data_IF_794801333001
#
_entry.id   IF_794801333001
#
_cell.length_a   1.000
_cell.length_b   1.000
_cell.length_c   1.000
_cell.angle_alpha   90.00
_cell.angle_beta   90.00
_cell.angle_gamma   90.00
#
_symmetry.space_group_name_H-M   'P 1'
#
loop_
_entity.id
_entity.type
_entity.pdbx_description
1 polymer ?
#
# COMPACT_ATOMS: atom_id res chain seq x y z
N UNK A 1 -17.20 4.40 -39.85
CA UNK A 1 -15.92 5.74 -39.24
C UNK A 1 -15.83 5.94 -37.48
N UNK A 2 -17.93 6.08 -37.38
CA UNK A 2 -18.40 6.01 -36.26
C UNK A 2 -17.86 5.23 -35.14
N UNK A 3 -18.06 3.75 -35.67
CA UNK A 3 -17.37 2.87 -34.51
C UNK A 3 -16.16 2.96 -34.02
N UNK A 4 -15.24 3.42 -34.67
CA UNK A 4 -13.74 3.31 -34.36
C UNK A 4 -13.72 3.95 -33.61
N UNK A 5 -14.70 5.50 -33.30
CA UNK A 5 -14.44 6.36 -32.31
C UNK A 5 -15.03 6.19 -30.98
N UNK A 6 -16.28 4.98 -31.65
CA UNK A 6 -16.72 4.86 -30.09
C UNK A 6 -15.20 3.56 -29.46
N UNK A 7 -15.13 2.76 -30.13
CA UNK A 7 -14.10 1.70 -29.67
C UNK A 7 -13.09 2.67 -28.68
N UNK A 8 -12.54 3.65 -30.01
CA UNK A 8 -11.46 4.28 -29.07
C UNK A 8 -11.62 5.08 -27.33
N UNK A 9 -12.79 5.30 -27.26
CA UNK A 9 -13.49 6.33 -26.11
C UNK A 9 -13.41 5.04 -24.98
N UNK A 10 -14.40 4.17 -25.28
CA UNK A 10 -14.29 2.94 -24.26
C UNK A 10 -13.06 2.41 -24.16
N UNK A 11 -12.00 2.30 -24.55
CA UNK A 11 -10.58 2.07 -24.02
C UNK A 11 -9.89 2.73 -23.84
N UNK A 12 -10.02 4.53 -23.87
CA UNK A 12 -9.78 5.45 -22.97
C UNK A 12 -10.55 5.58 -21.70
N UNK A 13 -11.45 4.89 -21.36
CA UNK A 13 -12.35 4.70 -20.41
C UNK A 13 -11.93 3.59 -19.06
N UNK A 14 -11.51 2.60 -19.76
CA UNK A 14 -11.22 1.45 -19.45
C UNK A 14 -9.33 1.51 -18.49
N UNK A 15 -8.44 2.21 -19.52
CA UNK A 15 -7.30 2.75 -18.65
C UNK A 15 -7.42 3.45 -17.71
N UNK A 16 -7.99 4.95 -18.04
CA UNK A 16 -7.97 5.79 -16.63
C UNK A 16 -8.66 5.06 -15.32
N UNK A 17 -9.24 4.11 -15.13
CA UNK A 17 -9.53 3.98 -13.69
C UNK A 17 -8.17 2.92 -13.17
N UNK A 18 -7.43 2.85 -13.34
CA UNK A 18 -6.25 2.23 -12.77
C UNK A 18 -4.85 2.31 -11.93
N UNK A 19 -5.04 3.69 -12.07
CA UNK A 19 -4.08 4.21 -11.70
C UNK A 19 -3.90 5.22 -10.13
N UNK A 20 -5.45 5.78 -9.83
CA UNK A 20 -4.94 6.89 -9.26
C UNK A 20 -5.60 6.31 -7.63
N UNK A 21 -4.98 5.04 -7.42
CA UNK A 21 -4.56 5.01 -6.02
C UNK A 21 -3.92 4.04 -5.31
N UNK A 22 -3.12 3.48 -5.67
CA UNK A 22 -2.14 2.34 -5.90
C UNK A 22 -0.59 3.17 -5.30
N UNK A 23 0.02 2.93 -4.51
CA UNK A 23 1.30 3.80 -4.10
C UNK A 23 2.39 2.36 -3.86
N UNK A 24 3.24 2.70 -4.31
CA UNK A 24 4.52 1.90 -3.73
C UNK A 24 4.81 2.36 -2.17
N UNK A 25 5.37 1.89 -1.35
CA UNK A 25 6.20 1.83 -0.30
C UNK A 25 7.21 1.10 -0.12
N UNK A 26 8.54 1.47 0.31
CA UNK A 26 9.59 0.86 1.05
C UNK A 26 9.53 0.53 2.36
N UNK A 27 9.80 -0.71 2.76
CA UNK A 27 9.63 -0.69 4.00
C UNK A 27 10.64 -2.09 4.07
N UNK A 28 11.67 -1.70 5.15
CA UNK A 28 13.02 -2.42 5.67
C UNK A 28 13.41 -2.82 4.03
N UNK A 29 13.24 -2.48 2.91
CA UNK A 29 14.55 -2.76 1.31
C UNK A 29 13.38 -3.39 0.65
N UNK A 30 12.07 -3.65 1.48
CA UNK A 30 11.15 -4.54 0.49
C UNK A 30 9.66 -3.50 -0.50
N UNK A 31 9.81 -3.76 -1.41
CA UNK A 31 8.35 -2.45 -1.63
C UNK A 31 7.15 -3.69 -1.73
N UNK A 32 6.44 -2.45 -1.04
CA UNK A 32 4.51 -2.91 -0.88
C UNK A 32 3.91 -2.05 -1.89
N UNK A 33 2.73 -2.66 -2.54
CA UNK A 33 1.64 -1.98 -2.44
C UNK A 33 0.84 -1.56 -1.29
N UNK A 34 0.42 -0.29 -1.36
CA UNK A 34 -0.50 0.23 -0.88
C UNK A 34 -1.26 1.26 -1.22
N UNK A 35 -2.96 1.51 -0.90
CA UNK A 35 -4.10 1.70 -1.35
C UNK A 35 -3.71 3.51 -0.47
N UNK A 36 -3.93 4.83 -1.05
CA UNK A 36 -3.73 6.31 -0.20
C UNK A 36 -5.12 6.11 0.54
N UNK A 37 -5.09 6.58 1.57
CA UNK A 37 -6.49 7.12 1.97
C UNK A 37 -7.63 7.91 1.18
N UNK A 38 -9.24 7.82 0.99
CA UNK A 38 -9.41 8.03 0.18
C UNK A 38 -10.00 9.60 0.37
N UNK A 39 -10.30 9.39 1.80
CA UNK A 39 -10.83 11.08 2.25
C UNK A 39 -9.71 11.61 3.60
N UNK A 40 -10.16 13.43 3.93
CA UNK A 40 -9.29 13.51 4.55
C UNK A 40 -10.11 13.00 6.23
N UNK A 41 -11.16 12.25 6.30
CA UNK A 41 -11.80 11.73 7.15
C UNK A 41 -10.78 10.30 7.49
N UNK A 42 -10.77 9.84 6.17
CA UNK A 42 -9.79 8.08 6.97
C UNK A 42 -8.02 8.44 7.32
N UNK A 43 -7.76 9.75 7.23
CA UNK A 43 -6.66 10.32 7.19
C UNK A 43 -6.69 11.15 9.23
N UNK A 44 -8.01 11.41 9.61
CA UNK A 44 -8.00 12.02 10.83
C UNK A 44 -8.90 11.39 11.90
N UNK A 45 -9.70 9.93 11.52
CA UNK A 45 -10.66 9.07 12.26
C UNK A 45 -9.45 8.10 12.97
N UNK A 46 -8.53 8.67 14.10
CA UNK A 46 -8.39 7.73 15.33
C UNK A 46 -6.70 7.25 14.99
N UNK A 47 -6.13 7.62 13.87
CA UNK A 47 -4.74 7.49 13.72
C UNK A 47 -3.80 8.36 13.30
N UNK A 48 -3.39 9.03 13.89
CA UNK A 48 -2.60 10.65 13.50
C UNK A 48 -1.70 10.65 12.67
N UNK A 49 -1.44 9.31 11.64
CA UNK A 49 -0.49 9.28 10.90
C UNK A 49 -0.67 8.09 9.68
N UNK A 50 -2.04 7.70 9.24
CA UNK A 50 -1.87 6.51 8.53
C UNK A 50 -1.39 7.61 7.25
N UNK A 51 -0.28 6.93 6.41
CA UNK A 51 -0.01 7.24 5.38
C UNK A 51 -0.36 6.64 4.00
N UNK A 52 -1.15 5.11 4.22
CA UNK A 52 -1.30 4.02 3.50
C UNK A 52 -1.88 2.88 4.44
N UNK A 53 -2.92 2.43 3.37
CA UNK A 53 -3.79 1.11 3.60
C UNK A 53 -3.27 0.19 2.84
N UNK A 54 -2.46 -0.99 3.84
CA UNK A 54 -2.18 -2.19 2.96
C UNK A 54 -3.27 -3.38 3.03
N UNK A 55 -2.36 -4.01 1.89
CA UNK A 55 -3.93 -5.41 1.92
C UNK A 55 -3.39 -6.22 3.20
N UNK A 56 -4.43 -7.23 3.76
CA UNK A 56 -4.03 -7.77 4.99
C UNK A 56 -3.11 -8.99 5.05
N UNK A 57 -2.86 -9.45 3.42
CA UNK A 57 -1.06 -10.07 3.81
C UNK A 57 -0.37 -9.81 3.60
N UNK A 58 -0.13 -8.26 3.27
CA UNK A 58 1.53 -7.40 2.84
C UNK A 58 1.60 -7.17 4.60
N UNK A 59 0.06 -6.98 5.43
CA UNK A 59 0.23 -6.37 6.57
C UNK A 59 0.68 -7.61 7.28
N UNK A 60 0.49 -8.87 7.60
CA UNK A 60 0.83 -9.86 8.41
C UNK A 60 2.13 -10.24 7.83
N UNK A 61 2.55 -9.96 6.89
CA UNK A 61 3.64 -9.96 6.44
C UNK A 61 4.83 -8.65 6.88
N UNK A 62 4.63 -7.49 6.65
CA UNK A 62 5.38 -6.71 7.59
C UNK A 62 5.50 -6.66 9.23
N UNK A 63 4.14 -7.30 9.58
CA UNK A 63 3.86 -7.16 11.19
C UNK A 63 5.15 -8.68 11.35
N UNK A 64 4.99 -9.77 10.35
CA UNK A 64 6.10 -10.86 10.99
C UNK A 64 7.86 -10.17 10.74
N UNK A 65 8.17 -9.40 9.50
CA UNK A 65 9.35 -9.01 10.00
C UNK A 65 9.69 -8.07 10.97
N UNK A 66 8.86 -7.53 11.62
CA UNK A 66 8.94 -6.49 12.31
C UNK A 66 9.20 -7.34 14.03
N UNK A 67 8.17 -8.12 13.62
CA UNK A 67 8.29 -9.07 14.93
C UNK A 67 9.84 -9.98 15.21
N UNK A 68 10.12 -10.75 14.17
CA UNK A 68 11.38 -11.12 13.77
C UNK A 68 12.54 -10.35 13.96
N UNK A 69 12.29 -8.81 13.81
CA UNK A 69 13.39 -7.89 14.15
C UNK A 69 13.67 -7.33 15.19
N UNK A 70 12.93 -7.66 16.37
CA UNK A 70 12.57 -7.22 17.29
C UNK A 70 12.96 -8.71 18.35
N UNK A 71 12.84 -9.75 17.99
CA UNK A 71 13.37 -10.94 18.22
C UNK A 71 15.04 -11.29 18.77
N UNK A 72 15.20 -10.67 17.64
CA UNK A 72 16.06 -10.87 16.97
C UNK A 72 17.69 -9.58 17.70
N UNK A 73 17.20 -8.62 18.24
CA UNK A 73 17.78 -7.53 19.29
C UNK A 73 17.42 -7.86 20.45
N UNK A 74 16.62 -8.54 20.93
CA UNK A 74 16.17 -8.64 22.06
C UNK A 74 17.59 -10.09 22.04
N UNK A 75 17.51 -10.86 21.04
CA UNK A 75 18.74 -11.95 21.65
C UNK A 75 20.27 -11.41 21.37
N UNK A 76 20.58 -10.30 20.81
CA UNK A 76 21.47 -9.65 21.01
C UNK A 76 21.98 -8.99 22.30
N UNK A 77 21.09 -8.01 22.69
CA UNK A 77 20.98 -7.94 23.70
C UNK A 77 21.39 -8.50 25.42
N UNK A 78 20.48 -9.92 25.45
CA UNK A 78 20.29 -10.99 25.99
C UNK A 78 21.95 -11.81 26.18
N UNK A 79 22.29 -11.64 25.65
CA UNK A 79 23.84 -12.46 25.28
C UNK A 79 25.24 -11.56 25.65
N UNK A 80 25.01 -9.97 25.79
CA UNK A 80 25.81 -9.03 26.09
C UNK A 80 25.67 -9.22 27.85
#
# INVERSE_FOLDING_TARGET
>A
MILNYVWIIIIIIFFNDESHGKKKINIDGVFYECRSPKNSFERTRGVRNRICFFSSEDKNDINKRIKNKNLNLKRKFKKR
#
